data_IF_840296368824
#
_entry.id   IF_840296368824
#
_cell.length_a   1.000
_cell.length_b   1.000
_cell.length_c   1.000
_cell.angle_alpha   90.00
_cell.angle_beta   90.00
_cell.angle_gamma   90.00
#
_symmetry.space_group_name_H-M   'P 1'
#
loop_
_entity.id
_entity.type
_entity.pdbx_description
1 polymer ?
#
# COMPACT_ATOMS: atom_id res chain seq x y z
N UNK A 1 10.96 -15.43 -4.29
CA UNK A 1 10.76 -14.51 -2.87
C UNK A 1 9.48 -14.22 -3.42
N UNK A 2 8.12 -14.00 -2.93
CA UNK A 2 6.70 -13.41 -2.97
C UNK A 2 6.17 -12.33 -1.92
N UNK A 3 6.35 -11.34 -2.28
CA UNK A 3 5.77 -10.61 -0.84
C UNK A 3 4.85 -8.94 -1.34
N UNK A 4 4.00 -8.42 -0.71
CA UNK A 4 3.71 -7.48 -1.20
C UNK A 4 4.74 -5.99 -0.91
N UNK A 5 4.51 -5.04 -1.95
CA UNK A 5 4.88 -3.73 -1.58
C UNK A 5 4.10 -2.80 -1.04
N UNK A 6 3.16 -1.84 -0.02
CA UNK A 6 1.86 -1.53 0.20
C UNK A 6 2.25 -0.14 0.86
N UNK A 7 3.26 0.49 0.53
CA UNK A 7 2.72 2.05 1.08
C UNK A 7 1.47 2.90 1.71
N UNK A 8 1.43 2.99 2.42
CA UNK A 8 0.43 4.02 3.13
C UNK A 8 1.14 5.64 3.61
N UNK A 9 0.59 6.62 2.69
CA UNK A 9 0.97 7.61 2.88
C UNK A 9 0.22 8.79 3.19
N UNK A 10 0.38 9.63 4.58
CA UNK A 10 -0.55 10.43 5.37
C UNK A 10 0.01 11.81 5.13
N UNK A 11 -1.30 12.62 4.84
CA UNK A 11 -0.93 14.42 4.15
C UNK A 11 -0.47 14.87 5.45
N UNK A 12 -0.79 14.53 6.69
CA UNK A 12 -0.52 14.91 8.31
C UNK A 12 0.69 14.23 8.82
N UNK A 13 -0.02 13.95 9.89
CA UNK A 13 0.66 12.97 10.57
C UNK A 13 1.18 11.59 10.49
N UNK A 14 2.32 10.80 11.10
CA UNK A 14 2.54 9.24 10.76
C UNK A 14 1.51 8.67 12.18
N UNK A 15 0.88 8.89 13.13
CA UNK A 15 0.05 8.99 14.17
C UNK A 15 -1.49 8.27 13.76
N UNK A 16 -1.64 7.04 14.48
CA UNK A 16 -2.87 6.61 13.73
C UNK A 16 -3.89 5.93 14.71
N UNK A 17 -4.94 5.92 14.46
CA UNK A 17 -6.07 5.02 15.30
C UNK A 17 -7.26 3.98 14.98
N UNK A 18 -6.72 2.89 15.86
CA UNK A 18 -8.56 2.35 15.14
C UNK A 18 -9.37 2.81 15.93
N UNK A 19 -10.43 2.38 15.38
CA UNK A 19 -12.19 3.09 15.68
C UNK A 19 -13.13 1.87 16.37
N UNK A 20 -13.58 1.97 16.96
CA UNK A 20 -14.22 1.40 17.70
C UNK A 20 -14.66 -0.36 16.87
N UNK A 21 -14.91 0.00 15.70
CA UNK A 21 -15.41 -1.32 14.89
C UNK A 21 -13.91 -2.34 15.17
N UNK A 22 -12.81 -2.34 15.63
CA UNK A 22 -11.57 -3.06 15.74
C UNK A 22 -10.87 -3.12 14.45
N UNK A 23 -11.44 -2.68 12.75
CA UNK A 23 -10.84 -2.59 12.01
C UNK A 23 -10.25 -1.14 11.22
N UNK A 24 -11.04 -0.25 11.31
CA UNK A 24 -10.86 0.96 10.66
C UNK A 24 -9.78 1.77 11.58
N UNK A 25 -8.83 1.97 10.45
CA UNK A 25 -7.63 2.73 11.28
C UNK A 25 -7.48 4.23 10.43
N UNK A 26 -7.66 5.21 11.00
CA UNK A 26 -7.85 6.40 10.69
C UNK A 26 -6.41 7.19 11.03
N UNK A 27 -5.53 8.07 10.40
CA UNK A 27 -4.64 9.21 11.30
C UNK A 27 -5.50 10.06 11.92
N UNK A 28 -4.49 10.20 13.58
CA UNK A 28 -5.06 10.76 14.55
C UNK A 28 -5.31 12.16 14.28
N UNK A 29 -4.81 13.02 13.44
CA UNK A 29 -5.72 14.32 13.07
C UNK A 29 -6.01 14.38 11.89
N UNK A 30 -7.07 13.00 11.47
CA UNK A 30 -8.00 13.41 10.55
C UNK A 30 -7.60 14.15 9.11
N UNK A 31 -6.65 13.89 8.72
CA UNK A 31 -5.52 14.11 7.31
C UNK A 31 -5.77 13.16 6.51
N UNK A 32 -6.26 13.15 5.23
CA UNK A 32 -5.82 12.41 4.45
C UNK A 32 -4.97 11.27 4.10
N UNK A 33 -4.70 10.00 3.94
CA UNK A 33 -4.01 9.06 3.20
C UNK A 33 -4.56 8.73 2.08
N UNK A 34 -3.52 7.98 1.50
CA UNK A 34 -3.98 7.02 0.30
C UNK A 34 -2.74 5.74 -0.03
N UNK A 35 -3.04 4.84 -0.70
CA UNK A 35 -2.23 3.72 -0.46
C UNK A 35 -2.56 3.14 -1.61
N UNK A 36 -0.83 2.10 -1.98
CA UNK A 36 -1.35 1.57 -3.54
C UNK A 36 -0.55 0.12 -2.94
N UNK A 37 -0.65 -0.64 -3.67
CA UNK A 37 -0.36 -2.02 -3.04
C UNK A 37 0.16 -2.69 -4.54
N UNK A 38 1.21 -3.38 -4.91
CA UNK A 38 1.74 -4.54 -5.41
C UNK A 38 2.19 -5.69 -5.36
N UNK A 39 1.90 -6.94 -5.74
CA UNK A 39 2.65 -8.65 -5.06
C UNK A 39 3.46 -8.74 -6.52
N UNK A 40 5.03 -8.83 -5.67
CA UNK A 40 6.05 -8.64 -5.93
C UNK A 40 6.74 -10.10 -5.96
N UNK A 41 7.14 -10.55 -7.27
CA UNK A 41 7.95 -12.14 -7.50
C UNK A 41 9.53 -11.50 -7.35
N UNK A 42 10.27 -11.99 -6.53
CA UNK A 42 11.42 -11.81 -6.39
C UNK A 42 12.19 -12.74 -7.80
N UNK A 43 13.04 -12.53 -9.25
CA UNK A 43 13.32 -13.20 -9.24
C UNK A 43 15.05 -13.61 -9.96
N UNK A 44 15.71 -14.37 -10.80
CA UNK A 44 17.19 -14.55 -10.82
C UNK A 44 18.03 -12.76 -11.02
N UNK A 45 17.57 -11.93 -11.38
CA UNK A 45 17.89 -11.15 -12.34
C UNK A 45 16.93 -9.98 -12.24
N UNK A 46 15.96 -9.91 -11.17
CA UNK A 46 14.85 -8.74 -11.02
C UNK A 46 14.04 -9.22 -9.97
N UNK A 47 12.88 -8.57 -10.75
CA UNK A 47 11.24 -8.78 -10.25
C UNK A 47 10.44 -8.69 -11.14
N UNK A 48 9.23 -9.41 -10.88
CA UNK A 48 7.85 -9.14 -11.92
C UNK A 48 6.76 -8.71 -10.87
N UNK A 49 5.98 -8.06 -11.59
CA UNK A 49 4.94 -7.34 -10.55
C UNK A 49 3.36 -8.33 -11.10
N UNK A 50 3.04 -9.17 -10.10
CA UNK A 50 2.27 -10.04 -10.58
C UNK A 50 0.17 -9.55 -10.42
N UNK A 51 0.22 -8.44 -9.44
CA UNK A 51 -1.00 -7.28 -9.69
C UNK A 51 -1.10 -5.85 -10.46
N UNK A 52 -0.26 -5.80 -12.13
CA UNK A 52 -0.76 -5.18 -13.15
C UNK A 52 -1.49 -5.27 -13.81
N UNK A 53 -2.92 -4.04 -13.12
CA UNK A 53 -3.66 -3.93 -14.18
C UNK A 53 -3.42 -3.77 -15.96
N UNK A 54 -4.18 -4.14 -16.77
CA UNK A 54 -4.16 -3.85 -18.40
C UNK A 54 -4.03 -2.32 -18.29
N UNK A 55 -4.36 -1.68 -17.72
CA UNK A 55 -4.91 -0.02 -18.18
C UNK A 55 -3.41 0.47 -17.68
N UNK A 56 -2.99 0.32 -17.10
CA UNK A 56 -1.58 0.50 -15.95
C UNK A 56 -0.76 1.23 -17.02
N UNK A 57 -0.15 0.55 -18.39
CA UNK A 57 0.68 0.36 -18.86
C UNK A 57 1.53 -0.61 -18.26
N UNK A 58 2.52 -0.42 -19.35
CA UNK A 58 3.91 -1.00 -19.25
C UNK A 58 4.91 0.01 -18.28
N UNK A 59 5.32 -0.49 -17.23
CA UNK A 59 6.19 0.61 -16.31
C UNK A 59 7.22 0.88 -16.76
#
# INVERSE_FOLDING_TARGET
MIFTVEPMINQGKRHLRILNDGWTVVTKDRSLSAQWEHEVLVTETGYEILTVSPATGKP
#
